data_IF_596374607551
#
_entry.id   IF_596374607551
#
_cell.length_a   1.000
_cell.length_b   1.000
_cell.length_c   1.000
_cell.angle_alpha   90.00
_cell.angle_beta   90.00
_cell.angle_gamma   90.00
#
_symmetry.space_group_name_H-M   'P 1'
#
loop_
_entity.id
_entity.type
_entity.pdbx_description
1 polymer ?
#
# COMPACT_ATOMS: atom_id res chain seq x y z
N UNK A 1 -17.96 13.46 -27.14
CA UNK A 1 -17.87 13.16 -26.24
C UNK A 1 -16.13 12.73 -25.59
N UNK A 2 -15.73 13.44 -24.21
CA UNK A 2 -14.47 12.63 -23.97
C UNK A 2 -14.73 10.92 -23.21
N UNK A 3 -13.71 10.43 -23.95
CA UNK A 3 -13.20 9.18 -23.20
C UNK A 3 -12.33 9.14 -22.34
N UNK A 4 -12.19 8.72 -20.98
CA UNK A 4 -11.30 8.78 -20.19
C UNK A 4 -10.30 6.89 -19.55
N UNK A 5 -9.62 6.65 -20.13
CA UNK A 5 -8.80 5.85 -20.19
C UNK A 5 -7.77 5.77 -18.62
N UNK A 6 -7.64 4.90 -17.29
CA UNK A 6 -6.53 4.63 -16.98
C UNK A 6 -5.75 3.76 -17.19
N UNK A 7 -4.41 4.11 -17.35
CA UNK A 7 -3.74 2.93 -17.93
C UNK A 7 -2.22 2.53 -16.30
N UNK A 8 -1.35 1.35 -16.64
CA UNK A 8 -0.80 1.22 -15.66
C UNK A 8 0.43 1.54 -15.56
N UNK A 9 1.04 1.67 -14.56
CA UNK A 9 2.51 2.22 -14.75
C UNK A 9 2.93 0.42 -13.43
N UNK A 10 4.73 0.51 -13.77
CA UNK A 10 4.72 -0.84 -13.43
C UNK A 10 4.88 -1.88 -13.98
N UNK A 11 4.87 -3.23 -13.62
CA UNK A 11 4.64 -4.38 -14.16
C UNK A 11 3.97 -4.67 -15.21
N UNK A 12 3.00 -4.44 -15.83
CA UNK A 12 2.36 -4.07 -16.84
C UNK A 12 2.68 -3.36 -18.02
N UNK A 13 3.55 -2.56 -17.32
CA UNK A 13 3.38 -1.29 -18.65
C UNK A 13 4.06 -1.44 -19.92
N UNK A 14 5.08 -2.40 -20.54
CA UNK A 14 6.03 -2.63 -21.24
C UNK A 14 5.04 -3.37 -21.60
N UNK A 15 4.12 -4.72 -21.22
CA UNK A 15 3.23 -5.46 -22.74
C UNK A 15 1.95 -4.61 -22.39
N UNK A 16 1.42 -3.78 -21.95
CA UNK A 16 0.34 -2.86 -22.26
C UNK A 16 0.68 -1.65 -23.17
N UNK A 17 2.29 -1.00 -23.12
CA UNK A 17 2.45 -0.11 -24.36
C UNK A 17 2.50 -1.24 -25.59
N UNK A 18 2.96 -2.17 -25.63
CA UNK A 18 3.12 -2.82 -27.14
C UNK A 18 1.69 -3.16 -27.54
N UNK A 19 0.99 -3.67 -26.60
CA UNK A 19 -0.87 -3.37 -27.29
C UNK A 19 -1.30 -2.50 -27.93
N UNK A 20 -0.88 -1.20 -27.19
CA UNK A 20 -1.54 0.05 -27.15
C UNK A 20 -0.51 0.79 -28.85
N UNK A 21 0.39 0.62 -28.92
CA UNK A 21 1.04 0.56 -30.28
C UNK A 21 0.60 -0.13 -31.29
N UNK A 22 0.19 -1.30 -31.29
CA UNK A 22 -0.21 -2.59 -32.53
C UNK A 22 -1.28 -2.03 -32.31
N UNK A 23 -1.91 -1.36 -31.74
CA UNK A 23 -3.64 -1.26 -32.06
C UNK A 23 -3.76 0.26 -32.52
N UNK A 24 -2.59 0.53 -32.74
CA UNK A 24 -2.16 2.01 -33.70
C UNK A 24 -2.68 3.40 -32.67
N UNK A 25 -2.65 3.47 -31.49
CA UNK A 25 -3.19 4.29 -30.67
C UNK A 25 -2.43 5.61 -30.61
N UNK A 26 -1.21 5.45 -30.74
CA UNK A 26 -0.03 6.53 -30.97
C UNK A 26 0.08 7.70 -29.64
N UNK A 27 0.15 7.01 -28.56
CA UNK A 27 0.27 7.68 -27.47
C UNK A 27 1.55 8.20 -27.13
N UNK A 28 1.36 9.72 -26.77
CA UNK A 28 2.48 10.42 -26.85
C UNK A 28 3.35 10.41 -25.32
N UNK A 29 4.81 9.60 -24.96
CA UNK A 29 5.65 9.32 -24.15
C UNK A 29 4.84 8.70 -22.70
N UNK A 30 4.31 7.05 -23.26
CA UNK A 30 3.41 6.25 -22.60
C UNK A 30 5.44 5.09 -22.12
N UNK A 31 5.68 5.58 -21.30
CA UNK A 31 7.16 5.53 -21.06
C UNK A 31 7.37 5.27 -19.48
N UNK A 32 8.36 4.14 -18.70
CA UNK A 32 8.44 4.30 -17.60
C UNK A 32 9.11 5.20 -17.08
N UNK A 33 9.94 6.19 -17.73
CA UNK A 33 10.30 7.71 -17.85
C UNK A 33 9.55 8.85 -18.03
N UNK A 34 7.91 8.46 -18.22
CA UNK A 34 7.29 9.51 -18.71
C UNK A 34 6.83 10.69 -17.40
N UNK A 35 7.21 11.81 -17.41
CA UNK A 35 7.18 12.52 -17.00
C UNK A 35 6.06 13.81 -16.90
N UNK A 36 4.96 13.53 -18.07
CA UNK A 36 3.43 13.65 -17.84
C UNK A 36 2.93 12.42 -17.55
N UNK A 37 2.26 12.20 -16.65
CA UNK A 37 1.06 10.90 -16.21
C UNK A 37 -0.42 10.89 -17.61
N UNK A 38 -0.40 12.48 -18.22
CA UNK A 38 -1.62 12.33 -19.18
C UNK A 38 -0.85 12.54 -20.38
N UNK A 39 -1.51 11.41 -21.10
CA UNK A 39 -0.66 11.24 -22.71
C UNK A 39 -2.31 11.55 -23.74
N UNK A 40 -1.92 11.80 -25.21
CA UNK A 40 -2.46 12.29 -25.54
C UNK A 40 -2.60 10.81 -27.24
N UNK A 41 -3.59 10.50 -27.28
CA UNK A 41 -3.59 9.85 -28.81
C UNK A 41 -3.70 10.26 -29.66
N UNK A 42 -2.88 10.12 -30.58
CA UNK A 42 -2.91 10.64 -32.22
C UNK A 42 -4.26 10.04 -33.42
N UNK A 43 -4.51 8.51 -32.81
CA UNK A 43 -5.50 7.89 -33.10
C UNK A 43 -6.75 8.75 -32.65
N UNK A 44 -7.00 8.49 -31.07
CA UNK A 44 -8.50 9.33 -30.82
C UNK A 44 -8.22 10.56 -30.19
N UNK A 45 -8.80 11.38 -31.12
CA UNK A 45 -8.78 12.79 -30.53
C UNK A 45 -9.84 13.14 -29.11
N UNK A 46 -10.63 12.34 -28.81
CA UNK A 46 -11.37 12.08 -27.70
C UNK A 46 -11.03 11.57 -26.92
N UNK A 47 -9.58 10.42 -26.33
CA UNK A 47 -9.09 10.02 -25.44
C UNK A 47 -8.23 10.64 -24.85
N UNK A 48 -8.63 10.81 -23.53
CA UNK A 48 -7.72 10.98 -22.37
C UNK A 48 -7.32 9.91 -21.68
N UNK A 49 -6.28 9.52 -22.06
CA UNK A 49 -5.11 8.47 -21.13
C UNK A 49 -4.26 9.13 -20.26
N UNK A 50 -4.31 8.68 -19.21
CA UNK A 50 -3.39 8.65 -17.42
C UNK A 50 -2.74 7.65 -16.98
N UNK A 51 -1.59 7.49 -16.60
CA UNK A 51 -0.82 6.53 -15.85
C UNK A 51 -1.02 6.76 -14.53
N UNK A 52 -1.21 5.55 -14.13
CA UNK A 52 -1.75 5.36 -12.30
C UNK A 52 -1.47 3.81 -11.98
N UNK A 53 -0.74 3.81 -10.54
CA UNK A 53 -0.44 2.89 -10.00
C UNK A 53 -1.63 1.38 -10.03
N UNK A 54 -1.48 0.92 -10.53
CA UNK A 54 -2.25 -0.39 -10.67
C UNK A 54 -3.25 -0.28 -9.72
N UNK A 55 -3.22 -0.29 -8.62
CA UNK A 55 -4.06 0.05 -7.25
C UNK A 55 -4.65 0.86 -7.72
N UNK A 56 -4.72 2.30 -7.97
CA UNK A 56 -5.35 3.07 -8.15
C UNK A 56 -6.53 3.05 -9.34
N UNK A 57 -6.27 2.31 -10.36
CA UNK A 57 -6.96 2.25 -11.51
C UNK A 57 -8.32 1.55 -11.09
N UNK A 58 -8.74 0.26 -10.53
CA UNK A 58 -10.17 -0.32 -10.43
C UNK A 58 -10.90 1.02 -9.44
N UNK A 59 -10.26 1.74 -8.35
CA UNK A 59 -10.96 3.13 -7.38
C UNK A 59 -11.51 4.22 -8.75
N UNK A 60 -10.27 4.42 -9.61
CA UNK A 60 -10.34 5.43 -10.28
C UNK A 60 -12.04 5.01 -11.24
N UNK A 61 -12.06 3.52 -11.72
CA UNK A 61 -13.11 3.60 -12.99
C UNK A 61 -14.05 3.46 -11.72
N UNK A 62 -13.85 3.21 -10.79
CA UNK A 62 -15.38 2.58 -9.90
C UNK A 62 -15.63 4.07 -9.47
N UNK A 63 -15.36 4.96 -9.06
CA UNK A 63 -15.85 6.27 -8.47
C UNK A 63 -16.78 6.78 -9.81
N UNK A 64 -15.98 6.39 -11.25
CA UNK A 64 -16.44 7.60 -12.57
C UNK A 64 -15.47 8.30 -12.57
N UNK A 65 -14.60 8.81 -12.50
CA UNK A 65 -13.93 9.34 -12.93
C UNK A 65 -12.89 9.47 -13.82
N UNK A 66 -12.41 7.78 -14.87
CA UNK A 66 -12.44 7.38 -15.68
C UNK A 66 -13.17 6.54 -16.30
N UNK A 67 -13.42 6.32 -17.63
CA UNK A 67 -14.68 5.46 -18.28
C UNK A 67 -14.12 4.26 -18.16
N UNK A 68 -12.77 3.86 -18.62
CA UNK A 68 -12.01 2.41 -18.81
C UNK A 68 -10.86 2.31 -18.34
N UNK A 69 -10.00 1.44 -17.72
CA UNK A 69 -9.12 0.75 -17.15
C UNK A 69 -7.90 -0.21 -17.51
N UNK A 70 -6.77 -0.54 -17.49
CA UNK A 70 -6.08 -1.50 -18.03
C UNK A 70 -4.76 -1.55 -16.20
N UNK A 71 -5.91 -2.73 -16.12
CA UNK A 71 -4.49 -3.34 -14.74
C UNK A 71 -5.00 -5.06 -14.67
N UNK A 72 -3.95 -5.35 -13.56
CA UNK A 72 -4.32 -6.89 -12.73
C UNK A 72 -5.43 -7.15 -12.45
N UNK A 73 -5.83 -8.20 -12.41
CA UNK A 73 -7.53 -8.62 -12.38
C UNK A 73 -7.14 -8.91 -10.65
N UNK A 74 -6.43 -9.01 -10.05
CA UNK A 74 -6.10 -9.43 -8.55
C UNK A 74 -6.39 -7.99 -7.97
N UNK A 75 -6.35 -7.09 -8.65
CA UNK A 75 -6.57 -5.62 -7.89
C UNK A 75 -7.71 -5.64 -8.05
N UNK A 76 -8.70 -5.90 -9.57
CA UNK A 76 -10.23 -5.81 -9.47
C UNK A 76 -10.99 -6.41 -8.73
N UNK A 77 -10.45 -7.31 -8.33
CA UNK A 77 -11.03 -8.92 -7.96
C UNK A 77 -10.60 -8.26 -5.68
N UNK A 78 -9.72 -7.73 -5.57
CA UNK A 78 -9.28 -7.39 -4.38
C UNK A 78 -10.63 -5.89 -3.64
N UNK A 79 -11.11 -5.24 -5.19
CA UNK A 79 -12.32 -4.03 -4.51
C UNK A 79 -13.22 -4.28 -4.97
N UNK A 80 -13.76 -5.39 -5.39
CA UNK A 80 -15.17 -6.26 -5.63
C UNK A 80 -15.09 -6.83 -4.02
N UNK A 81 -14.66 -7.93 -3.95
CA UNK A 81 -14.66 -8.57 -2.71
C UNK A 81 -15.01 -7.37 -1.40
N UNK A 82 -14.33 -6.40 -1.16
CA UNK A 82 -14.79 -5.09 -0.88
C UNK A 82 -16.16 -4.21 -0.60
N UNK A 83 -16.49 -4.30 -2.13
CA UNK A 83 -17.38 -3.40 -2.81
C UNK A 83 -18.40 -4.12 -3.72
N UNK A 84 -19.03 -5.36 -3.63
CA UNK A 84 -19.15 -6.00 -4.60
C UNK A 84 -20.63 -5.47 -5.86
N UNK A 85 -21.06 -4.16 -4.97
CA UNK A 85 -22.15 -3.29 -5.76
C UNK A 85 -20.96 -2.41 -6.09
N UNK A 86 -20.16 -1.84 -6.10
CA UNK A 86 -19.17 -0.92 -7.08
C UNK A 86 -19.42 -1.11 -8.60
N UNK A 87 -19.87 0.16 -9.13
CA UNK A 87 -20.20 0.64 -10.36
C UNK A 87 -18.82 -0.36 -11.18
N UNK A 88 -17.73 -0.87 -11.04
CA UNK A 88 -17.05 -1.25 -11.72
C UNK A 88 -17.60 -2.69 -12.10
N UNK A 89 -17.08 -3.19 -13.81
CA UNK A 89 -17.02 -4.51 -14.75
C UNK A 89 -16.00 -4.80 -15.11
N UNK A 90 -15.47 -6.22 -14.64
CA UNK A 90 -14.73 -6.70 -15.72
C UNK A 90 -15.29 -7.01 -17.21
N UNK A 91 -14.17 -6.90 -17.97
CA UNK A 91 -14.83 -6.37 -19.24
C UNK A 91 -14.23 -7.65 -20.28
N UNK A 92 -12.65 -7.63 -20.32
CA UNK A 92 -12.20 -8.49 -20.54
C UNK A 92 -10.76 -8.91 -20.38
N UNK A 93 -10.22 -10.33 -20.03
CA UNK A 93 -8.53 -10.65 -20.11
C UNK A 93 -8.31 -10.18 -21.28
N UNK A 94 -7.21 -9.31 -21.09
CA UNK A 94 -6.23 -8.87 -21.99
C UNK A 94 -4.81 -10.11 -22.88
N UNK A 95 -4.90 -11.27 -22.18
CA UNK A 95 -4.43 -12.37 -22.15
C UNK A 95 -2.76 -12.54 -22.27
N UNK A 96 -2.23 -11.13 -21.69
CA UNK A 96 -1.11 -10.76 -20.92
C UNK A 96 -0.86 -10.28 -19.39
N UNK A 97 0.39 -10.57 -19.16
CA UNK A 97 0.76 -10.20 -17.10
C UNK A 97 0.05 -11.12 -16.81
N UNK A 98 0.27 -12.35 -16.99
CA UNK A 98 0.00 -13.72 -16.33
C UNK A 98 0.85 -13.78 -15.01
N UNK A 99 0.30 -13.78 -14.16
CA UNK A 99 0.66 -14.35 -12.72
C UNK A 99 -0.29 -14.60 -11.74
N UNK A 100 -0.38 -15.24 -10.49
CA UNK A 100 -0.80 -15.64 -9.20
C UNK A 100 -0.77 -15.01 -8.03
N UNK A 101 -1.59 -15.06 -7.00
CA UNK A 101 -1.41 -14.86 -5.27
C UNK A 101 -1.28 -16.29 -5.25
N UNK A 102 -0.40 -16.29 -4.16
CA UNK A 102 0.34 -17.39 -3.74
C UNK A 102 0.62 -17.13 -2.33
N UNK A 103 -0.27 -18.35 -1.61
CA UNK A 103 -0.11 -17.90 0.38
C UNK A 103 1.27 -18.81 0.57
N UNK A 104 2.06 -17.80 1.36
CA UNK A 104 3.48 -18.62 1.30
C UNK A 104 3.14 -18.29 2.79
N UNK A 105 4.79 -19.30 3.34
CA UNK A 105 4.73 -19.59 4.60
C UNK A 105 6.76 -19.71 4.60
N UNK A 106 7.07 -19.59 6.28
CA UNK A 106 8.67 -19.78 6.26
C UNK A 106 9.21 -21.71 6.38
N UNK A 107 9.30 -21.97 5.50
CA UNK A 107 10.32 -23.12 5.86
C UNK A 107 10.60 -23.93 6.82
N UNK A 108 10.76 -23.10 7.75
CA UNK A 108 11.07 -23.84 9.55
C UNK A 108 9.23 -23.64 9.84
N UNK A 109 8.52 -23.30 9.42
CA UNK A 109 7.16 -23.42 9.85
C UNK A 109 6.50 -24.53 8.79
N UNK A 110 6.76 -25.94 8.82
CA UNK A 110 6.12 -27.00 8.35
C UNK A 110 4.20 -26.88 8.17
N UNK A 111 3.44 -26.23 6.82
CA UNK A 111 3.06 -25.80 6.54
C UNK A 111 2.34 -26.50 5.05
N UNK A 112 1.00 -27.54 5.50
CA UNK A 112 0.03 -28.10 4.30
C UNK A 112 -1.09 -27.14 4.64
N UNK A 113 -2.14 -27.07 4.02
CA UNK A 113 -3.53 -26.55 3.60
C UNK A 113 -4.27 -27.11 5.10
N UNK A 114 -3.83 -28.68 5.15
CA UNK A 114 -4.36 -29.41 6.08
C UNK A 114 -4.08 -29.02 7.47
N UNK A 115 -3.06 -28.51 7.55
CA UNK A 115 -2.43 -27.81 9.07
C UNK A 115 -2.85 -26.88 9.47
N UNK A 116 -3.11 -25.97 8.08
CA UNK A 116 -3.61 -24.55 8.74
C UNK A 116 -5.73 -24.43 8.74
N UNK A 117 -5.94 -25.71 8.17
CA UNK A 117 -7.53 -25.81 8.47
C UNK A 117 -7.81 -26.51 10.09
N UNK A 118 -6.69 -27.08 11.11
CA UNK A 118 -6.77 -28.00 12.03
C UNK A 118 -5.56 -27.31 13.14
N UNK A 119 -5.29 -26.43 12.63
CA UNK A 119 -4.77 -25.20 13.81
C UNK A 119 -5.95 -24.81 14.79
N UNK A 120 -5.17 -24.60 15.60
CA UNK A 120 -6.45 -24.35 17.03
C UNK A 120 -6.10 -22.90 17.51
N UNK A 121 -4.66 -22.58 17.14
CA UNK A 121 -4.22 -20.88 17.41
C UNK A 121 -4.57 -19.87 16.23
N UNK A 122 -4.35 -18.83 16.66
CA UNK A 122 -5.13 -17.46 15.54
C UNK A 122 -3.85 -17.74 14.38
N UNK A 123 -4.11 -17.86 13.40
CA UNK A 123 -3.38 -17.42 11.88
C UNK A 123 -3.35 -16.34 12.08
N UNK A 124 -1.88 -15.93 11.60
CA UNK A 124 -1.79 -14.38 11.08
C UNK A 124 -1.50 -14.13 9.42
N UNK A 125 -2.38 -13.82 8.64
CA UNK A 125 -1.82 -13.77 7.47
C UNK A 125 -1.57 -12.12 7.25
N UNK A 126 -0.37 -12.08 6.51
CA UNK A 126 0.01 -9.99 5.99
C UNK A 126 -0.22 -10.46 4.70
N UNK A 127 -0.50 -9.07 4.19
CA UNK A 127 -0.88 -8.73 2.89
C UNK A 127 -1.18 -7.30 2.50
N UNK A 128 -1.13 -7.37 1.03
CA UNK A 128 -1.32 -6.04 0.47
C UNK A 128 -3.20 -6.59 -0.82
N UNK A 129 -3.28 -7.45 -0.05
CA UNK A 129 -4.92 -8.24 -0.72
C UNK A 129 -5.85 -8.32 0.49
N UNK A 130 -5.96 -7.39 1.55
CA UNK A 130 -6.44 -8.07 2.60
C UNK A 130 -7.94 -8.79 2.60
N UNK A 131 -8.92 -7.80 1.27
CA UNK A 131 -9.83 -8.73 0.94
C UNK A 131 -10.08 -10.26 0.49
N UNK A 132 -8.93 -10.20 -0.42
CA UNK A 132 -9.07 -11.63 -1.11
C UNK A 132 -8.41 -12.51 -0.02
N UNK A 133 -7.65 -11.99 1.34
CA UNK A 133 -7.17 -12.76 1.82
C UNK A 133 -8.16 -13.56 2.71
N UNK A 134 -9.71 -12.37 3.60
CA UNK A 134 -10.64 -12.51 4.00
C UNK A 134 -11.07 -13.78 3.20
N UNK A 135 -11.68 -13.80 2.18
CA UNK A 135 -12.39 -14.48 1.08
C UNK A 135 -11.72 -15.65 1.21
N UNK A 136 -10.43 -15.49 1.04
CA UNK A 136 -10.00 -16.94 1.17
C UNK A 136 -9.76 -17.44 2.43
N UNK A 137 -9.73 -17.20 3.53
CA UNK A 137 -9.41 -17.38 4.85
C UNK A 137 -11.12 -18.08 4.90
N UNK A 138 -12.27 -17.64 4.28
CA UNK A 138 -13.53 -17.79 4.48
C UNK A 138 -13.20 -18.75 4.13
N UNK A 139 -13.51 -19.10 2.53
CA UNK A 139 -13.48 -20.20 1.59
C UNK A 139 -12.52 -21.78 2.28
N UNK A 140 -11.46 -21.80 2.97
CA UNK A 140 -10.78 -22.68 3.60
C UNK A 140 -11.42 -22.81 5.63
N UNK A 141 -12.71 -22.24 5.74
CA UNK A 141 -12.97 -22.54 7.02
C UNK A 141 -12.03 -22.33 7.85
N UNK A 142 -11.11 -21.16 7.64
CA UNK A 142 -9.91 -20.82 9.20
C UNK A 142 -10.94 -20.56 10.07
N UNK A 143 -10.78 -21.09 11.44
CA UNK A 143 -11.25 -21.28 12.93
C UNK A 143 -10.79 -20.05 13.46
N UNK A 144 -9.80 -19.30 12.84
CA UNK A 144 -9.63 -18.31 13.69
C UNK A 144 -7.90 -17.74 12.92
N UNK A 145 -8.17 -16.81 12.48
CA UNK A 145 -7.35 -15.99 11.68
C UNK A 145 -7.00 -14.53 12.07
N UNK A 146 -6.05 -13.96 11.56
CA UNK A 146 -6.29 -12.70 11.69
C UNK A 146 -5.42 -12.16 10.31
N UNK A 147 -6.07 -10.98 9.87
CA UNK A 147 -5.74 -10.52 8.17
C UNK A 147 -4.89 -8.87 8.42
N UNK A 148 -3.35 -8.98 8.57
CA UNK A 148 -2.40 -7.87 8.34
C UNK A 148 -2.69 -7.25 7.21
N UNK A 149 -3.05 -6.20 7.05
CA UNK A 149 -2.66 -4.90 5.26
C UNK A 149 -1.36 -4.72 5.85
N UNK A 150 -0.21 -4.97 4.76
CA UNK A 150 0.55 -4.27 4.94
C UNK A 150 0.55 -3.24 3.43
N UNK A 151 1.60 -2.61 3.43
CA UNK A 151 2.15 -1.26 2.14
C UNK A 151 2.64 -2.22 1.09
N UNK A 152 3.21 -2.74 1.36
CA UNK A 152 4.02 -3.67 0.46
C UNK A 152 5.25 -4.66 1.15
N UNK A 153 5.51 -5.69 0.42
CA UNK A 153 7.03 -6.50 0.97
C UNK A 153 6.35 -7.70 1.75
N UNK A 154 4.87 -8.15 1.89
CA UNK A 154 4.19 -9.35 2.62
C UNK A 154 5.24 -10.30 2.89
N UNK A 155 6.13 -10.70 2.02
CA UNK A 155 7.32 -11.79 2.36
C UNK A 155 7.85 -11.40 3.58
N UNK A 156 8.25 -10.30 3.81
CA UNK A 156 8.92 -9.86 4.51
C UNK A 156 8.55 -10.20 6.36
N UNK A 157 7.26 -10.35 6.15
CA UNK A 157 6.40 -10.90 8.04
C UNK A 157 6.58 -12.30 8.47
N UNK A 158 6.74 -13.15 7.92
CA UNK A 158 6.75 -14.72 8.27
C UNK A 158 8.24 -15.02 8.41
N UNK A 159 8.32 -15.75 9.52
CA UNK A 159 7.82 -16.22 10.45
C UNK A 159 7.42 -15.44 11.74
N UNK A 160 7.84 -14.82 12.04
CA UNK A 160 7.95 -13.64 13.31
C UNK A 160 6.99 -13.25 13.80
N UNK A 161 6.44 -12.02 12.41
CA UNK A 161 5.07 -11.04 12.67
C UNK A 161 4.11 -12.00 11.67
N UNK A 162 4.26 -12.65 11.44
CA UNK A 162 2.56 -13.06 10.51
C UNK A 162 3.07 -14.51 10.33
N UNK A 163 2.14 -15.70 10.25
CA UNK A 163 2.00 -17.37 10.15
C UNK A 163 2.57 -17.24 8.55
N UNK A 164 1.73 -16.47 7.86
CA UNK A 164 1.52 -17.03 6.81
C UNK A 164 1.48 -15.32 6.18
N UNK A 165 2.02 -15.24 4.47
CA UNK A 165 1.76 -14.17 3.78
C UNK A 165 1.10 -14.18 2.40
N UNK A 166 0.53 -13.47 1.75
CA UNK A 166 -0.26 -13.51 0.70
C UNK A 166 -0.02 -12.71 -0.60
N UNK A 167 1.22 -13.15 -1.46
CA UNK A 167 2.24 -12.80 -1.95
C UNK A 167 1.84 -12.75 -3.80
N UNK A 168 2.17 -11.71 -4.27
CA UNK A 168 1.65 -11.73 -5.98
C UNK A 168 2.87 -12.30 -6.83
N UNK A 169 3.08 -12.90 -7.35
CA UNK A 169 4.12 -13.52 -8.55
C UNK A 169 3.99 -14.03 -9.92
N UNK A 170 4.80 -13.58 -9.96
CA UNK A 170 4.82 -13.87 -11.87
C UNK A 170 5.30 -15.15 -11.86
N UNK A 171 4.50 -15.74 -13.19
CA UNK A 171 5.08 -17.01 -13.72
C UNK A 171 4.31 -18.20 -12.30
N UNK A 172 4.90 -19.55 -12.91
CA UNK A 172 4.38 -21.31 -12.03
C UNK A 172 4.60 -21.11 -10.72
N UNK A 173 6.02 -20.22 -10.56
CA UNK A 173 6.97 -20.40 -9.01
C UNK A 173 6.97 -19.08 -8.35
N UNK A 174 6.54 -18.58 -7.23
CA UNK A 174 7.11 -17.33 -6.99
C UNK A 174 8.58 -17.70 -6.68
N UNK A 175 9.74 -16.69 -6.96
CA UNK A 175 10.44 -16.15 -6.53
C UNK A 175 10.57 -15.46 -5.16
N UNK A 176 10.74 -16.90 -4.12
CA UNK A 176 10.69 -16.22 -2.94
C UNK A 176 12.09 -16.26 -1.81
N UNK A 177 12.37 -15.05 -1.74
CA UNK A 177 13.21 -14.77 -0.47
C UNK A 177 13.17 -15.19 1.18
N UNK A 178 14.24 -14.95 1.69
CA UNK A 178 14.05 -15.52 2.91
C UNK A 178 13.84 -16.93 3.58
N UNK A 179 14.16 -17.99 2.84
CA UNK A 179 13.68 -19.51 2.88
C UNK A 179 12.01 -19.05 2.78
N UNK A 180 11.11 -18.47 2.38
CA UNK A 180 9.95 -18.61 1.98
C UNK A 180 9.56 -20.21 1.70
N UNK A 181 8.24 -20.46 1.20
CA UNK A 181 7.87 -21.67 0.39
C UNK A 181 6.14 -22.02 -0.27
N UNK A 182 5.99 -21.89 -1.61
CA UNK A 182 4.72 -21.54 -1.18
C UNK A 182 3.62 -22.89 -0.85
N UNK A 183 2.63 -22.35 -0.24
CA UNK A 183 1.66 -23.41 0.64
C UNK A 183 0.50 -23.77 -0.66
N UNK A 184 -0.33 -22.87 -1.07
CA UNK A 184 -0.91 -22.66 -1.96
C UNK A 184 -0.85 -21.65 -3.24
N UNK A 185 -1.09 -21.94 -4.64
CA UNK A 185 -1.83 -21.12 -5.72
C UNK A 185 -3.09 -21.07 -5.10
N UNK A 186 -3.97 -19.83 -4.71
CA UNK A 186 -4.88 -19.28 -4.50
C UNK A 186 -5.71 -18.40 -5.08
N UNK A 187 -5.21 -17.76 -6.78
CA UNK A 187 -5.88 -16.64 -7.49
C UNK A 187 -5.05 -16.17 -8.80
N UNK A 188 -5.11 -16.79 -9.67
CA UNK A 188 -4.43 -16.77 -11.18
C UNK A 188 -5.11 -15.16 -11.32
N UNK A 189 -3.71 -14.17 -11.86
CA UNK A 189 -4.00 -12.69 -11.88
C UNK A 189 -3.58 -12.87 -13.78
N UNK A 190 -4.37 -11.77 -14.55
CA UNK A 190 -4.24 -11.30 -15.87
C UNK A 190 -4.22 -9.96 -15.50
N UNK A 191 -3.78 -9.31 -16.90
CA UNK A 191 -4.30 -7.94 -17.30
C UNK A 191 -5.55 -7.86 -17.68
N UNK A 192 -6.42 -6.83 -16.90
CA UNK A 192 -8.17 -7.38 -17.57
C UNK A 192 -8.31 -5.37 -17.75
N UNK A 193 -9.15 -5.47 -18.56
CA UNK A 193 -9.73 -4.46 -19.48
C UNK A 193 -11.07 -3.94 -18.79
N UNK A 194 -11.14 -2.59 -17.62
CA UNK A 194 -12.44 -2.71 -16.90
C UNK A 194 -13.00 -1.14 -16.83
N UNK A 195 -13.99 -1.58 -16.51
CA UNK A 195 -15.34 -0.11 -17.45
C UNK A 195 -15.89 0.05 -16.03
N UNK A 196 -16.08 1.66 -16.38
CA UNK A 196 -17.25 2.11 -15.17
C UNK A 196 -19.14 1.74 -16.07
N UNK A 197 -19.42 1.06 -15.23
CA UNK A 197 -21.03 0.49 -15.77
C UNK A 197 -21.43 0.88 -16.03
N UNK A 198 -21.95 2.58 -15.48
CA UNK A 198 -22.56 3.82 -16.11
C UNK A 198 -21.81 4.21 -17.38
N UNK A 199 -20.47 4.66 -17.51
CA UNK A 199 -20.14 5.07 -18.38
C UNK A 199 -19.96 4.07 -19.74
N UNK A 200 -19.52 2.12 -19.40
CA UNK A 200 -20.00 1.09 -20.56
C UNK A 200 -21.80 1.42 -21.12
N UNK A 201 -22.55 1.81 -20.26
CA UNK A 201 -23.90 2.18 -20.94
C UNK A 201 -24.32 3.25 -21.63
N UNK A 202 -23.53 4.35 -21.18
CA UNK A 202 -24.29 5.54 -21.36
C UNK A 202 -22.83 6.45 -23.32
N UNK A 203 -21.64 5.70 -23.18
CA UNK A 203 -20.63 6.43 -24.27
C UNK A 203 -20.62 4.95 -25.23
N UNK A 204 -20.40 5.60 -26.59
CA UNK A 204 -20.00 4.76 -27.50
C UNK A 204 -18.50 4.04 -27.12
N UNK A 205 -18.13 3.03 -26.83
CA UNK A 205 -16.36 2.92 -26.39
C UNK A 205 -15.85 1.86 -27.37
N UNK A 206 -17.03 1.21 -28.54
CA UNK A 206 -17.14 0.17 -28.95
C UNK A 206 -15.55 0.10 -30.06
N UNK A 207 -15.33 1.27 -30.98
CA UNK A 207 -14.04 1.59 -31.80
C UNK A 207 -12.78 1.45 -30.73
N UNK A 208 -12.94 2.06 -29.32
CA UNK A 208 -11.64 1.85 -28.54
C UNK A 208 -11.50 0.03 -28.14
N UNK A 209 -12.58 -0.66 -27.51
CA UNK A 209 -12.80 -1.74 -27.34
C UNK A 209 -12.48 -2.75 -28.19
N UNK A 210 -13.10 -2.50 -29.51
CA UNK A 210 -12.22 -3.30 -31.07
C UNK A 210 -10.98 -3.40 -31.47
N UNK A 211 -10.61 -1.79 -31.55
CA UNK A 211 -9.03 -2.06 -31.57
C UNK A 211 -8.25 -2.82 -30.74
N UNK A 212 -8.47 -2.83 -29.44
CA UNK A 212 -7.69 -3.49 -28.47
C UNK A 212 -8.05 -4.92 -28.46
N UNK A 213 -9.52 -5.29 -28.90
CA UNK A 213 -9.80 -7.03 -29.38
C UNK A 213 -8.96 -7.64 -30.37
N UNK A 214 -8.64 -6.71 -31.45
CA UNK A 214 -7.89 -7.23 -32.63
C UNK A 214 -6.84 -7.34 -32.31
N UNK A 215 -5.97 -6.89 -31.56
CA UNK A 215 -4.97 -7.32 -31.43
C UNK A 215 -4.12 -7.72 -29.98
N UNK A 216 -5.11 -8.60 -29.46
CA UNK A 216 -5.15 -9.43 -28.42
C UNK A 216 -3.70 -10.64 -28.76
N UNK A 217 -3.12 -10.65 -28.09
CA UNK A 217 -1.81 -11.73 -28.01
C UNK A 217 -2.71 -13.30 -27.90
N UNK A 218 -2.48 -13.98 -28.97
CA UNK A 218 -2.65 -15.68 -28.49
C UNK A 218 -2.65 -16.21 -27.70
N UNK A 219 -3.60 -16.57 -26.95
CA UNK A 219 -3.38 -17.30 -25.33
C UNK A 219 -2.46 -18.45 -25.45
N UNK A 220 -1.61 -18.72 -24.37
CA UNK A 220 -0.85 -20.04 -24.10
C UNK A 220 -1.27 -20.64 -23.10
N UNK A 221 -0.88 -21.58 -23.68
CA UNK A 221 -1.87 -22.84 -22.25
C UNK A 221 -0.90 -22.91 -21.24
N UNK A 222 -1.86 -22.75 -20.39
CA UNK A 222 -1.05 -23.33 -18.95
C UNK A 222 -0.73 -24.59 -18.90
N UNK A 223 0.43 -25.04 -18.59
CA UNK A 223 0.81 -26.71 -17.91
C UNK A 223 -0.29 -26.46 -16.46
N UNK A 224 -0.52 -27.70 -16.14
CA UNK A 224 -0.60 -27.93 -14.88
C UNK A 224 0.54 -27.77 -13.81
N UNK A 225 -0.24 -27.04 -12.43
CA UNK A 225 0.56 -26.71 -11.28
C UNK A 225 1.30 -28.07 -10.70
N UNK A 226 2.64 -28.46 -10.50
CA UNK A 226 3.08 -29.45 -9.85
C UNK A 226 2.47 -29.12 -8.14
N UNK A 227 1.92 -30.27 -7.50
CA UNK A 227 1.38 -30.45 -6.08
C UNK A 227 2.78 -30.55 -5.77
N UNK A 228 2.86 -29.62 -4.79
CA UNK A 228 4.27 -29.88 -4.12
C UNK A 228 3.99 -30.52 -2.95
N UNK A 229 4.32 -31.61 -2.79
CA UNK A 229 4.26 -32.83 -1.18
C UNK A 229 5.17 -32.54 -0.65
N UNK A 230 4.62 -31.88 0.50
CA UNK A 230 5.77 -31.54 1.95
C UNK A 230 5.51 -32.79 2.82
N UNK A 231 6.80 -33.35 2.84
CA UNK A 231 6.90 -34.65 3.97
C UNK A 231 6.70 -34.16 5.19
N UNK A 232 5.73 -34.67 6.02
CA UNK A 232 6.02 -34.86 7.42
C UNK A 232 7.16 -34.96 8.24
N UNK A 233 7.53 -33.81 8.77
CA UNK A 233 8.66 -34.05 10.01
C UNK A 233 8.43 -32.70 10.65
N UNK A 234 9.11 -33.27 12.46
CA UNK A 234 8.25 -32.50 13.45
C UNK A 234 8.33 -31.04 13.37
N UNK A 235 7.78 -30.00 14.21
CA UNK A 235 7.14 -28.66 14.39
C UNK A 235 8.94 -27.99 15.02
N UNK A 236 8.26 -26.52 14.64
CA UNK A 236 8.64 -25.91 15.36
C UNK A 236 7.10 -24.72 15.51
N UNK A 237 6.72 -24.50 16.31
CA UNK A 237 5.58 -23.43 16.24
C UNK A 237 6.56 -21.70 16.17
N UNK A 238 6.01 -20.90 15.69
CA UNK A 238 6.31 -19.43 16.16
C UNK A 238 6.75 -19.09 17.79
N UNK A 239 8.37 -19.84 18.41
CA UNK A 239 8.70 -19.56 19.03
C UNK A 239 8.46 -18.32 19.79
N UNK A 240 7.39 -18.17 20.74
CA UNK A 240 7.46 -17.15 21.37
C UNK A 240 8.82 -16.70 21.75
N UNK A 241 9.59 -15.54 21.42
CA UNK A 241 10.35 -14.72 22.21
C UNK A 241 10.47 -14.92 23.45
N UNK A 242 11.56 -15.41 23.97
CA UNK A 242 12.16 -14.85 25.53
C UNK A 242 11.81 -13.40 26.24
N UNK A 243 10.77 -13.63 26.92
CA UNK A 243 10.20 -12.40 27.24
C UNK A 243 10.84 -10.68 27.75
N UNK A 244 12.08 -11.35 27.45
CA UNK A 244 13.25 -10.25 27.40
C UNK A 244 13.73 -9.60 26.64
N UNK A 245 13.55 -10.06 25.47
CA UNK A 245 14.01 -9.56 24.05
C UNK A 245 13.28 -8.71 23.69
N UNK A 246 13.50 -7.57 23.13
CA UNK A 246 12.84 -6.38 22.63
C UNK A 246 13.29 -6.52 20.97
N UNK A 247 11.87 -6.41 20.32
CA UNK A 247 11.49 -6.24 19.10
C UNK A 247 11.37 -4.91 18.51
N UNK A 248 12.27 -4.49 17.39
CA UNK A 248 12.86 -2.86 17.20
C UNK A 248 11.98 -3.26 15.40
N UNK A 249 10.87 -2.26 14.85
CA UNK A 249 10.67 -2.17 13.37
C UNK A 249 11.83 -1.03 13.47
N UNK A 250 12.57 -0.94 11.98
CA UNK A 250 13.35 0.13 10.77
C UNK A 250 12.47 0.31 10.02
N UNK A 251 12.44 1.75 9.78
CA UNK A 251 12.14 2.06 8.30
C UNK A 251 12.85 1.33 7.02
N UNK A 252 12.11 1.19 6.31
CA UNK A 252 12.38 1.44 4.70
C UNK A 252 13.05 2.48 4.08
N UNK A 253 13.09 2.45 2.96
CA UNK A 253 13.05 3.90 2.15
C UNK A 253 13.81 5.26 2.68
N UNK A 254 13.15 5.84 2.04
CA UNK A 254 14.05 7.39 2.27
C UNK A 254 14.22 7.72 3.83
N UNK A 255 13.67 7.06 4.88
CA UNK A 255 13.87 7.53 6.06
C UNK A 255 14.64 5.96 6.64
N UNK A 256 15.28 5.62 6.19
CA UNK A 256 15.98 4.39 6.37
C UNK A 256 17.34 4.93 6.63
N UNK A 257 18.35 5.84 5.89
CA UNK A 257 19.60 6.57 6.04
C UNK A 257 19.55 7.52 7.02
N UNK A 258 18.66 8.73 7.42
CA UNK A 258 18.79 9.24 8.50
C UNK A 258 18.27 8.18 9.81
N UNK A 259 17.53 7.15 10.34
CA UNK A 259 17.41 6.63 11.18
C UNK A 259 18.97 6.02 11.40
N UNK A 260 19.24 5.23 10.42
CA UNK A 260 20.45 4.27 10.64
C UNK A 260 21.91 5.95 11.30
N UNK A 261 21.89 6.75 10.57
CA UNK A 261 22.68 7.52 10.82
C UNK A 261 22.35 7.79 12.72
N UNK A 262 21.33 7.86 13.09
CA UNK A 262 21.13 8.71 14.73
C UNK A 262 21.25 7.13 15.19
N UNK A 263 21.14 5.96 14.72
CA UNK A 263 21.37 4.35 15.61
C UNK A 263 22.67 4.75 16.07
N UNK A 264 23.54 4.78 14.88
CA UNK A 264 25.37 5.02 14.96
C UNK A 264 25.70 5.69 16.04
N UNK A 265 24.69 6.95 15.99
CA UNK A 265 25.60 8.49 16.31
C UNK A 265 24.79 8.26 18.21
N UNK A 266 23.79 7.23 18.48
CA UNK A 266 23.61 5.96 19.63
C UNK A 266 24.11 4.94 20.41
N UNK A 267 25.01 4.87 19.13
CA UNK A 267 26.06 3.67 20.01
C UNK A 267 25.40 2.45 19.24
N UNK A 268 24.20 2.10 18.38
CA UNK A 268 23.32 0.90 18.07
C UNK A 268 23.77 0.81 16.33
N UNK A 269 25.05 -0.04 16.39
CA UNK A 269 25.47 -0.62 15.44
C UNK A 269 24.55 -1.70 14.11
N UNK A 270 24.47 -1.59 13.09
CA UNK A 270 24.15 -2.90 12.54
C UNK A 270 25.27 -2.94 11.36
N UNK A 271 24.78 -4.32 10.59
CA UNK A 271 25.95 -5.14 9.55
C UNK A 271 25.27 -4.04 8.20
N UNK A 272 26.33 -2.85 7.39
CA UNK A 272 25.54 -2.54 6.58
C UNK A 272 25.93 -3.14 5.06
N UNK A 273 25.77 -4.68 5.25
CA UNK A 273 26.19 -5.84 3.94
C UNK A 273 24.45 -6.15 4.38
N UNK A 274 23.56 -5.79 5.49
CA UNK A 274 22.49 -6.43 5.41
C UNK A 274 21.13 -5.99 4.96
N UNK A 275 21.79 -4.09 5.14
CA UNK A 275 20.67 -3.59 4.04
C UNK A 275 21.44 -3.41 2.56
N UNK A 276 22.36 -3.10 2.19
CA UNK A 276 22.76 -3.04 0.88
C UNK A 276 22.31 -4.51 -0.05
N UNK A 277 21.74 -5.73 1.29
CA UNK A 277 20.99 -6.99 0.32
C UNK A 277 19.85 -6.94 0.31
N UNK A 278 19.55 -5.83 0.75
CA UNK A 278 17.89 -5.69 1.25
C UNK A 278 17.26 -7.23 2.11
N UNK A 279 18.42 -7.32 3.13
CA UNK A 279 18.03 -8.23 3.94
C UNK A 279 17.00 -7.34 4.82
N UNK A 280 15.29 -7.97 5.09
CA UNK A 280 14.45 -7.16 6.37
C UNK A 280 15.00 -7.75 7.48
N UNK A 281 15.80 -8.61 7.95
CA UNK A 281 16.92 -8.81 9.08
C UNK A 281 17.86 -8.53 9.40
N UNK A 282 18.13 -7.61 9.79
CA UNK A 282 19.44 -6.72 9.79
C UNK A 282 19.98 -7.04 11.13
N UNK A 283 21.33 -7.82 11.18
CA UNK A 283 22.15 -8.02 12.75
C UNK A 283 22.13 -6.66 12.95
N UNK A 284 21.57 -6.51 14.52
CA UNK A 284 22.10 -5.33 15.25
C UNK A 284 23.04 -5.63 16.79
N UNK A 285 23.94 -4.67 16.86
CA UNK A 285 24.96 -4.50 17.74
C UNK A 285 24.32 -4.44 19.76
N UNK A 286 23.18 -4.54 19.99
CA UNK A 286 22.64 -4.50 20.66
C UNK A 286 22.19 -5.62 21.53
N UNK A 287 22.62 -6.52 22.53
CA UNK A 287 22.18 -7.10 23.43
C UNK A 287 20.74 -7.66 23.46
N UNK A 288 19.90 -8.14 23.45
CA UNK A 288 18.53 -8.72 23.84
C UNK A 288 17.42 -7.72 22.72
N UNK A 289 18.01 -7.30 21.86
CA UNK A 289 17.23 -6.50 20.99
C UNK A 289 17.44 -7.24 19.51
N UNK A 290 16.31 -7.58 19.06
CA UNK A 290 16.25 -7.70 17.45
C UNK A 290 15.67 -6.76 16.49
N UNK A 291 16.01 -6.63 15.37
CA UNK A 291 15.65 -6.07 14.23
C UNK A 291 15.02 -6.16 13.12
N UNK A 292 13.63 -5.57 12.80
CA UNK A 292 13.49 -6.03 11.65
C UNK A 292 13.03 -4.72 10.58
N UNK A 293 13.25 -4.93 9.44
CA UNK A 293 13.21 -3.76 8.11
C UNK A 293 11.62 -4.05 7.43
N UNK A 294 10.47 -2.66 8.07
CA UNK A 294 9.20 -2.36 7.82
C UNK A 294 8.85 -1.48 7.12
N UNK A 295 7.90 -1.36 6.32
CA UNK A 295 7.47 0.04 5.78
C UNK A 295 6.78 1.34 7.11
N UNK A 296 7.20 2.29 7.33
CA UNK A 296 6.67 3.12 8.19
C UNK A 296 5.00 2.74 8.20
N UNK A 297 4.72 3.24 7.76
CA UNK A 297 3.01 3.20 7.03
C UNK A 297 2.42 2.22 8.36
N UNK A 298 3.23 0.90 8.30
CA UNK A 298 2.74 -0.73 8.70
C UNK A 298 3.08 -0.49 10.40
N UNK A 299 3.91 0.27 10.26
CA UNK A 299 4.69 0.44 11.94
C UNK A 299 3.53 0.58 13.01
N UNK A 300 2.92 1.72 13.20
CA UNK A 300 1.58 1.75 14.15
C UNK A 300 0.85 0.68 14.28
N UNK A 301 0.60 0.10 13.06
CA UNK A 301 -0.58 -0.90 13.38
C UNK A 301 0.19 -2.32 14.17
N UNK A 302 1.43 -2.46 13.59
CA UNK A 302 2.39 -3.55 13.97
C UNK A 302 2.75 -3.29 15.60
N UNK A 303 3.29 -2.35 16.14
CA UNK A 303 3.35 -2.36 17.56
C UNK A 303 2.20 -2.40 18.20
N UNK A 304 0.91 -1.46 17.90
CA UNK A 304 -0.60 -1.96 18.68
C UNK A 304 -1.22 -2.96 18.71
N UNK A 305 -0.87 -3.96 17.92
CA UNK A 305 -0.78 -5.44 18.19
C UNK A 305 0.00 -6.50 19.15
N UNK A 306 1.01 -5.98 19.13
CA UNK A 306 2.01 -6.48 20.08
C UNK A 306 3.27 -7.02 18.81
N UNK A 307 3.34 -7.11 17.89
CA UNK A 307 4.06 -7.67 16.86
C UNK A 307 5.55 -7.01 16.96
N UNK A 308 5.74 -5.83 17.36
CA UNK A 308 6.66 -5.32 17.73
C UNK A 308 7.00 -4.58 19.01
N UNK A 309 8.17 -4.43 19.90
CA UNK A 309 7.96 -3.76 21.37
C UNK A 309 7.92 -2.30 20.99
N UNK A 310 9.04 -1.71 20.37
CA UNK A 310 9.44 -0.38 19.36
C UNK A 310 9.23 -0.19 18.00
N UNK A 311 9.09 0.63 17.49
CA UNK A 311 9.60 1.54 16.33
C UNK A 311 9.90 2.95 15.86
N UNK A 312 10.67 2.63 14.86
CA UNK A 312 10.81 4.38 14.66
C UNK A 312 10.04 4.68 13.09
N UNK A 313 9.57 5.28 13.48
CA UNK A 313 8.34 6.08 12.44
C UNK A 313 7.87 7.70 12.21
N UNK A 314 6.69 7.75 11.42
CA UNK A 314 6.86 9.59 11.51
C UNK A 314 5.09 9.58 12.16
N UNK A 315 5.43 10.65 13.16
CA UNK A 315 4.26 11.01 13.63
C UNK A 315 2.64 11.25 12.87
N UNK A 316 2.67 11.62 11.43
CA UNK A 316 2.00 11.78 10.87
C UNK A 316 1.21 9.92 10.59
N UNK A 317 2.23 8.91 10.30
CA UNK A 317 1.54 7.60 10.44
C UNK A 317 0.96 7.32 12.26
N UNK A 318 1.72 7.60 12.60
CA UNK A 318 0.67 7.19 14.40
C UNK A 318 -0.64 7.77 14.35
N UNK A 319 -0.63 9.20 14.18
CA UNK A 319 -1.42 10.11 14.18
C UNK A 319 -2.44 9.54 13.28
N UNK A 320 -2.62 9.25 11.86
CA UNK A 320 -2.99 8.85 11.49
C UNK A 320 -3.98 7.52 11.59
N UNK A 321 -3.22 6.53 12.25
CA UNK A 321 -3.45 5.13 12.83
C UNK A 321 -4.56 5.70 13.94
N UNK A 322 -3.66 6.64 15.27
CA UNK A 322 -4.43 7.21 16.07
C UNK A 322 -6.29 7.72 15.74
N UNK A 323 -6.47 8.10 14.63
CA UNK A 323 -7.64 8.60 13.90
C UNK A 323 -8.66 7.64 13.92
N UNK A 324 -7.95 6.21 13.24
CA UNK A 324 -8.69 5.12 12.84
C UNK A 324 -9.40 4.12 14.50
N UNK A 325 -8.46 4.46 14.79
CA UNK A 325 -8.51 3.45 16.52
C UNK A 325 -8.16 4.62 17.73
N UNK A 326 -8.53 5.36 18.38
CA UNK A 326 -8.20 6.55 19.23
C UNK A 326 -7.68 5.69 20.48
N UNK A 327 -8.36 4.48 20.79
CA UNK A 327 -7.52 3.57 21.91
C UNK A 327 -6.22 2.82 21.68
N UNK A 328 -5.43 2.97 20.60
CA UNK A 328 -4.43 2.48 20.02
C UNK A 328 -3.39 2.11 21.45
N UNK A 329 -2.85 0.86 21.61
CA UNK A 329 -1.82 0.32 22.42
C UNK A 329 -0.76 0.99 22.11
N UNK A 330 -0.34 2.28 21.74
CA UNK A 330 1.16 2.90 21.18
C UNK A 330 1.50 3.98 22.04
N UNK A 331 2.65 4.55 21.92
CA UNK A 331 3.04 5.45 22.84
C UNK A 331 4.06 5.80 22.16
N UNK A 332 4.24 7.40 22.24
CA UNK A 332 5.25 7.63 21.15
C UNK A 332 6.30 8.09 22.95
N UNK A 333 7.74 7.71 22.76
CA UNK A 333 8.43 7.81 24.08
C UNK A 333 9.72 8.65 23.45
N UNK A 334 9.79 9.29 21.99
CA UNK A 334 10.80 10.35 21.61
C UNK A 334 10.98 10.88 20.60
N UNK A 335 10.64 12.41 20.43
CA UNK A 335 10.64 12.99 19.54
C UNK A 335 12.65 12.99 18.58
N UNK A 336 12.11 11.85 17.66
CA UNK A 336 14.07 12.37 17.18
C UNK A 336 14.40 13.43 15.94
N UNK A 337 13.08 14.17 16.12
CA UNK A 337 13.75 15.55 15.10
C UNK A 337 14.16 15.41 13.95
N UNK A 338 14.21 14.53 12.94
CA UNK A 338 14.43 14.65 11.64
C UNK A 338 13.58 14.25 10.78
N UNK A 339 13.41 14.07 9.32
CA UNK A 339 12.70 13.94 8.68
C UNK A 339 11.05 14.86 8.95
N UNK A 340 11.63 15.73 8.75
CA UNK A 340 10.57 16.92 9.05
C UNK A 340 9.67 17.32 8.20
N UNK A 341 8.26 17.19 8.08
CA UNK A 341 7.67 17.26 7.08
C UNK A 341 6.32 18.08 7.84
N UNK A 342 5.42 18.97 6.76
CA UNK A 342 4.15 19.26 7.09
C UNK A 342 3.09 18.51 6.34
N UNK A 343 2.13 18.15 7.46
CA UNK A 343 0.89 17.82 7.09
C UNK A 343 0.20 18.94 6.11
N UNK A 344 -0.53 18.95 5.04
CA UNK A 344 -1.16 20.26 4.23
C UNK A 344 -2.40 19.50 3.49
N UNK A 345 -3.41 21.12 3.84
CA UNK A 345 -4.47 20.57 2.66
C UNK A 345 -4.29 21.50 1.65
N UNK A 346 -4.46 21.08 0.23
CA UNK A 346 -3.84 21.35 -1.22
C UNK A 346 -5.37 21.61 -2.10
N UNK A 347 -5.57 22.53 -2.69
CA UNK A 347 -6.20 22.63 -4.26
C UNK A 347 -5.01 23.10 -5.34
N UNK A 348 -6.26 22.92 -6.01
CA UNK A 348 -5.59 23.59 -7.76
C UNK A 348 -5.12 25.34 -7.26
N UNK A 349 -4.79 25.80 -7.97
CA UNK A 349 -4.35 27.27 -7.87
C UNK A 349 -5.72 27.89 -8.49
N UNK A 350 -6.39 27.78 -9.53
CA UNK A 350 -7.49 27.99 -10.42
C UNK A 350 -8.94 27.79 -9.28
N UNK A 351 -8.32 27.59 -8.20
CA UNK A 351 -10.14 27.11 -7.47
C UNK A 351 -10.32 28.85 -6.72
N UNK A 352 -11.27 29.13 -6.74
CA UNK A 352 -11.84 30.53 -5.70
C UNK A 352 -11.43 30.23 -4.16
N UNK A 353 -10.14 29.88 -3.43
CA UNK A 353 -10.36 29.34 -2.37
C UNK A 353 -9.02 29.85 -1.40
N UNK A 354 -9.07 30.56 -0.66
CA UNK A 354 -7.45 30.81 -0.01
C UNK A 354 -7.49 30.16 1.41
N UNK A 355 -8.32 29.74 1.91
CA UNK A 355 -7.96 28.92 3.15
C UNK A 355 -9.12 27.73 3.23
N UNK A 356 -9.63 27.29 4.55
CA UNK A 356 -10.54 25.94 5.16
C UNK A 356 -11.73 26.71 5.02
N UNK A 357 -11.80 27.94 4.99
CA UNK A 357 -13.14 28.63 5.27
C UNK A 357 -13.93 28.54 3.66
N UNK A 358 -13.17 29.57 2.95
CA UNK A 358 -13.46 29.09 1.62
C UNK A 358 -13.71 28.03 0.80
N UNK A 359 -12.88 27.26 1.45
CA UNK A 359 -13.34 25.33 0.09
C UNK A 359 -14.27 24.81 1.34
N UNK A 360 -15.02 25.42 2.74
CA UNK A 360 -15.92 25.22 3.51
C UNK A 360 -17.23 25.98 2.73
N UNK A 361 -17.23 27.04 2.26
CA UNK A 361 -18.09 27.65 1.69
C UNK A 361 -18.32 27.49 0.37
N UNK A 362 -17.64 27.31 -0.34
CA UNK A 362 -17.73 26.19 -1.77
C UNK A 362 -17.90 25.42 -2.04
N UNK A 363 -17.92 24.63 -0.98
CA UNK A 363 -18.70 22.94 -0.86
C UNK A 363 -20.13 23.45 -0.53
N UNK A 364 -20.54 24.28 0.25
CA UNK A 364 -21.83 24.40 0.71
C UNK A 364 -23.00 24.99 -0.41
N UNK A 365 -22.13 25.36 -1.24
CA UNK A 365 -22.32 25.80 -2.46
C UNK A 365 -22.92 24.74 -3.86
N UNK A 366 -22.34 24.09 -3.05
CA UNK A 366 -22.43 22.18 -4.54
C UNK A 366 -23.07 21.75 -3.56
N UNK A 367 -24.20 21.05 -4.81
CA UNK A 367 -24.59 19.71 -4.32
C UNK A 367 -23.56 18.45 -4.98
N UNK A 368 -22.91 18.69 -5.15
CA UNK A 368 -21.45 17.27 -5.41
C UNK A 368 -20.72 16.99 -4.34
N UNK A 369 -20.47 15.66 -4.44
CA UNK A 369 -19.26 15.00 -3.47
C UNK A 369 -17.84 16.14 -3.70
N UNK A 370 -17.36 16.09 -2.92
CA UNK A 370 -16.23 16.76 -2.92
C UNK A 370 -15.13 15.48 -2.30
N UNK A 371 -14.01 15.25 -3.87
CA UNK A 371 -13.42 14.51 -3.93
C UNK A 371 -11.92 14.82 -3.04
N UNK A 372 -11.51 13.58 -2.36
CA UNK A 372 -10.67 14.18 -1.20
C UNK A 372 -9.37 12.99 -1.22
N UNK A 373 -8.41 13.66 -1.98
CA UNK A 373 -7.35 11.87 -2.21
C UNK A 373 -6.13 11.95 -1.18
N UNK A 374 -5.80 11.31 -0.62
CA UNK A 374 -4.52 10.72 0.47
C UNK A 374 -4.02 9.77 0.61
N UNK A 375 -2.91 9.42 0.68
CA UNK A 375 -2.29 8.71 1.58
C UNK A 375 -2.74 8.40 2.68
N UNK A 376 -3.09 9.71 3.25
CA UNK A 376 -3.12 9.30 4.99
C UNK A 376 -4.86 9.71 4.99
N UNK A 377 -5.02 8.38 4.25
CA UNK A 377 -6.67 8.42 4.40
C UNK A 377 -7.91 8.50 5.93
N UNK A 378 -7.61 8.24 7.17
CA UNK A 378 -7.83 8.68 8.07
C UNK A 378 -7.43 9.98 8.61
N UNK A 379 -6.55 10.59 8.05
CA UNK A 379 -6.09 12.23 8.67
C UNK A 379 -6.97 12.98 7.58
N UNK A 380 -7.48 12.54 6.12
CA UNK A 380 -8.10 13.30 5.08
C UNK A 380 -9.62 12.59 5.96
N UNK A 381 -10.12 11.86 5.90
CA UNK A 381 -11.24 12.43 6.58
C UNK A 381 -11.65 12.75 7.97
N UNK A 382 -10.82 12.93 8.20
CA UNK A 382 -10.55 13.51 10.21
C UNK A 382 -10.79 14.90 9.67
N UNK A 383 -10.08 15.76 8.63
CA UNK A 383 -10.03 17.07 8.29
C UNK A 383 -11.28 17.51 7.84
N UNK A 384 -11.61 16.28 6.78
CA UNK A 384 -13.44 16.79 5.86
C UNK A 384 -14.37 16.83 7.15
N UNK A 385 -14.03 16.25 8.10
CA UNK A 385 -15.64 16.39 9.29
C UNK A 385 -15.28 17.02 10.09
N UNK A 386 -14.17 17.51 10.66
CA UNK A 386 -13.86 18.87 12.15
C UNK A 386 -13.95 19.94 10.89
N UNK A 387 -13.65 20.31 9.36
CA UNK A 387 -13.63 21.75 8.81
C UNK A 387 -15.52 21.51 8.03
N UNK A 388 -16.30 20.48 8.76
CA UNK A 388 -17.67 20.43 8.17
C UNK A 388 -17.91 20.52 6.62
N UNK A 389 -17.53 20.10 5.85
CA UNK A 389 -16.87 19.97 3.99
C UNK A 389 -18.34 19.64 3.58
N UNK A 390 -18.96 19.39 3.89
CA UNK A 390 -19.87 18.55 3.20
C UNK A 390 -19.94 17.45 2.56
N UNK A 391 -20.92 16.90 1.62
CA UNK A 391 -20.69 15.98 1.38
C UNK A 391 -19.29 15.58 0.55
N UNK A 392 -18.38 14.49 1.02
CA UNK A 392 -17.16 13.83 0.67
C UNK A 392 -16.75 12.44 0.75
N UNK A 393 -15.61 12.11 -0.18
CA UNK A 393 -15.42 10.68 -0.23
C UNK A 393 -13.83 11.31 -0.85
N UNK A 394 -13.03 10.27 0.41
CA UNK A 394 -11.89 10.19 0.86
C UNK A 394 -11.58 8.75 -0.77
N UNK A 395 -10.23 9.54 -0.96
CA UNK A 395 -9.39 8.28 -2.15
C UNK A 395 -7.96 7.94 -2.02
N UNK A 396 -8.20 6.81 -1.69
CA UNK A 396 -6.39 6.16 -1.27
C UNK A 396 -5.90 6.58 -2.28
N UNK A 397 -4.25 6.74 -2.14
CA UNK A 397 -3.81 7.03 -3.22
C UNK A 397 -2.12 6.13 -2.82
N UNK A 398 -1.57 5.48 -3.97
CA UNK A 398 -0.42 4.88 -3.84
C UNK A 398 0.37 5.80 -4.76
N UNK A 399 1.21 7.17 -4.09
CA UNK A 399 2.35 8.26 -4.76
C UNK A 399 1.67 8.50 -5.48
N UNK A 400 2.60 9.60 -5.96
CA UNK A 400 2.59 11.01 -7.00
C UNK A 400 1.11 11.93 -6.91
N UNK A 401 0.35 12.45 -5.89
CA UNK A 401 -0.32 12.40 -5.30
C UNK A 401 -0.99 13.85 -5.76
N UNK A 402 0.03 14.98 -6.57
CA UNK A 402 -0.25 16.08 -6.88
C UNK A 402 -0.86 15.95 -7.93
N UNK A 403 -0.42 14.74 -8.85
CA UNK A 403 -1.29 14.38 -10.14
C UNK A 403 -2.82 14.73 -9.96
N UNK A 404 -3.37 14.05 -9.12
CA UNK A 404 -4.64 13.66 -8.99
C UNK A 404 -5.61 15.61 -9.04
N UNK A 405 -5.43 16.48 -8.83
CA UNK A 405 -5.87 17.21 -9.08
C UNK A 405 -5.40 18.62 -10.16
N UNK A 406 -6.86 19.11 -10.44
CA UNK A 406 -7.83 18.90 -9.83
C UNK A 406 -9.15 18.08 -10.64
N UNK A 407 -8.09 17.36 -11.51
CA UNK A 407 -8.95 16.66 -12.57
C UNK A 407 -9.92 15.24 -11.95
N UNK A 408 -9.17 14.33 -10.68
CA UNK A 408 -9.48 13.69 -10.60
C UNK A 408 -9.43 13.58 -8.78
N UNK A 409 -9.48 14.56 -8.18
CA UNK A 409 -9.76 15.01 -6.85
C UNK A 409 -9.86 16.40 -7.30
N UNK A 410 -10.59 17.33 -5.67
CA UNK A 410 -10.76 18.46 -5.84
C UNK A 410 -10.09 18.93 -4.15
N UNK A 411 -9.55 18.06 -3.54
CA UNK A 411 -8.99 18.38 -2.10
C UNK A 411 -7.67 17.35 -2.25
N UNK A 412 -6.44 17.77 -1.78
CA UNK A 412 -5.54 16.76 -1.45
C UNK A 412 -4.84 16.86 -0.28
N UNK A 413 -4.87 15.99 0.63
CA UNK A 413 -4.21 15.95 1.67
C UNK A 413 -2.45 15.03 1.80
N UNK A 414 -1.60 15.30 1.93
CA UNK A 414 -0.39 15.10 1.60
C UNK A 414 0.59 16.09 2.69
N UNK A 415 1.51 15.17 2.68
CA UNK A 415 3.39 15.92 3.09
C UNK A 415 3.81 16.48 2.50
N UNK A 416 4.49 17.58 2.77
CA UNK A 416 5.34 18.83 2.32
C UNK A 416 6.87 19.34 2.94
N UNK A 417 7.99 19.19 2.48
CA UNK A 417 8.64 19.63 3.20
C UNK A 417 8.69 21.07 2.79
N UNK A 418 8.92 21.30 1.69
CA UNK A 418 9.72 22.83 1.23
C UNK A 418 8.21 23.24 0.13
N UNK A 419 7.44 22.73 -0.07
CA UNK A 419 6.23 23.00 -0.62
C UNK A 419 6.65 23.36 -2.28
N UNK A 420 8.22 23.03 -2.45
CA UNK A 420 7.89 23.41 -3.97
C UNK A 420 7.69 22.28 -5.28
N UNK A 421 7.42 21.25 -4.89
CA UNK A 421 6.28 20.15 -5.65
C UNK A 421 5.04 20.45 -5.79
N UNK A 422 4.27 20.84 -4.57
CA UNK A 422 3.05 21.33 -4.71
C UNK A 422 3.16 23.17 -6.08
N UNK A 423 3.79 23.55 -5.96
CA UNK A 423 3.56 24.95 -6.40
C UNK A 423 4.31 24.58 -7.54
N UNK A 424 5.42 24.05 -8.37
CA UNK A 424 4.79 23.30 -9.77
C UNK A 424 4.19 22.57 -10.52
N UNK A 425 3.24 21.80 -9.91
CA UNK A 425 1.77 21.59 -10.20
C UNK A 425 1.08 22.36 -10.21
N UNK A 426 0.65 23.67 -10.28
CA UNK A 426 -0.22 24.86 -10.57
C UNK A 426 -1.49 24.36 -9.02
N UNK A 427 -0.76 23.99 -7.92
CA UNK A 427 -1.75 23.62 -6.82
C UNK A 427 -0.74 24.51 -5.87
N UNK A 428 -2.05 25.56 -4.66
CA UNK A 428 -1.57 26.00 -3.61
C UNK A 428 -2.17 25.36 -2.47
N UNK A 429 -1.47 25.43 -0.93
CA UNK A 429 -1.61 25.05 0.42
C UNK A 429 -2.84 26.21 0.47
N UNK A 430 -3.96 25.58 1.53
CA UNK A 430 -4.67 26.08 1.94
C UNK A 430 -4.93 26.16 3.61
N UNK A 431 -4.33 24.89 3.73
CA UNK A 431 -3.94 24.73 5.09
C UNK A 431 -2.86 24.17 5.65
N UNK A 432 -2.47 24.06 7.12
CA UNK A 432 -1.71 23.35 7.60
C UNK A 432 -1.53 22.62 8.38
N UNK A 433 -2.02 21.10 8.49
CA UNK A 433 -2.94 20.61 9.58
C UNK A 433 -1.86 20.09 10.58
N UNK A 434 -0.80 19.88 10.34
CA UNK A 434 0.74 20.03 11.64
C UNK A 434 2.07 19.37 10.83
N UNK A 435 2.67 19.64 12.06
CA UNK A 435 3.88 19.19 11.71
C UNK A 435 4.27 17.66 12.08
N UNK A 436 4.85 16.47 11.36
CA UNK A 436 5.31 15.38 11.50
C UNK A 436 7.07 15.24 11.38
N UNK A 437 7.28 14.60 12.39
CA UNK A 437 8.91 14.41 12.46
C UNK A 437 8.86 12.76 12.51
N UNK A 438 10.22 12.23 12.72
CA UNK A 438 10.73 10.84 13.18
C UNK A 438 10.06 10.79 14.63
N UNK A 439 9.46 9.88 14.58
CA UNK A 439 10.10 9.12 16.62
C UNK A 439 9.87 7.64 17.08
N UNK A 440 10.54 8.04 17.81
CA UNK A 440 10.37 6.51 18.35
C UNK A 440 8.74 6.40 19.22
N UNK A 441 8.13 4.96 18.73
CA UNK A 441 7.14 4.58 19.34
C UNK A 441 7.43 3.51 20.04
N UNK A 442 6.48 2.95 20.93
CA UNK A 442 6.49 1.60 21.74
C UNK A 442 4.87 1.30 22.12
N UNK A 443 4.94 -0.34 22.47
CA UNK A 443 3.74 -0.55 22.71
C UNK A 443 3.13 -0.44 23.95
N UNK A 444 2.22 0.14 24.63
CA UNK A 444 2.05 -0.14 25.77
C UNK A 444 2.01 -0.96 27.22
N UNK A 445 1.75 -2.63 26.62
CA UNK A 445 1.52 -3.66 26.78
C UNK A 445 3.24 -4.09 27.00
N UNK A 446 3.97 -3.50 26.08
CA UNK A 446 5.73 -4.12 26.16
C UNK A 446 6.27 -3.02 27.48
N UNK A 447 5.59 -1.81 27.34
CA UNK A 447 6.23 -1.21 28.99
C UNK A 447 5.32 -1.16 30.08
N UNK A 448 4.36 -2.17 30.40
CA UNK A 448 3.76 -2.71 31.91
C UNK A 448 4.68 -3.74 32.22
N UNK A 449 5.65 -4.54 31.26
CA UNK A 449 6.26 -5.46 31.37
C UNK A 449 7.79 -4.89 32.41
N UNK A 450 8.05 -5.38 32.97
CA UNK A 450 9.20 -4.81 34.05
C UNK A 450 11.02 -5.17 33.47
N UNK A 451 10.39 -6.06 32.93
CA UNK A 451 12.15 -6.58 31.76
C UNK A 451 12.13 -5.73 31.13
N UNK A 452 11.46 -5.54 30.24
CA UNK A 452 11.37 -4.96 28.65
C UNK A 452 11.29 -3.68 28.85
N UNK A 453 10.23 -3.12 30.19
CA UNK A 453 10.50 -1.73 30.42
C UNK A 453 11.73 -0.88 30.29
N UNK A 454 12.24 -1.46 31.23
CA UNK A 454 14.33 -1.12 31.38
C UNK A 454 14.42 -1.02 30.26
N UNK A 455 14.56 -2.27 29.38
CA UNK A 455 15.72 -1.74 28.30
C UNK A 455 15.25 -0.88 27.00
N UNK A 456 13.74 -0.93 27.05
CA UNK A 456 13.27 0.00 26.17
C UNK A 456 13.42 1.48 26.82
N UNK A 457 13.30 1.81 27.97
CA UNK A 457 14.10 3.23 28.37
C UNK A 457 15.17 3.05 28.36
N UNK A 458 16.13 2.27 28.50
CA UNK A 458 17.79 2.16 28.16
C UNK A 458 17.96 2.97 26.30
N UNK A 459 16.97 2.06 25.54
CA UNK A 459 16.85 2.80 23.87
C UNK A 459 16.47 3.62 23.91
N UNK A 460 15.55 4.39 24.84
CA UNK A 460 14.99 5.82 24.52
C UNK A 460 15.70 6.80 24.93
N UNK A 461 16.67 6.52 26.25
CA UNK A 461 17.67 7.74 26.71
C UNK A 461 19.05 7.55 26.01
N UNK A 462 19.46 6.42 25.30
CA UNK A 462 20.42 6.53 24.21
C UNK A 462 20.11 7.50 23.17
N UNK A 463 18.48 7.27 22.56
CA UNK A 463 18.22 8.04 21.39
C UNK A 463 17.65 9.24 21.61
N UNK A 464 17.59 9.76 23.02
CA UNK A 464 17.45 11.05 23.51
C UNK A 464 18.31 11.69 23.60
N UNK A 465 19.58 11.24 23.86
CA UNK A 465 21.19 11.81 23.84
C UNK A 465 21.65 12.09 22.56
N UNK A 466 21.48 10.88 21.78
CA UNK A 466 21.48 11.39 20.07
C UNK A 466 20.96 12.55 19.62
N UNK A 467 20.30 12.44 20.24
CA UNK A 467 18.97 13.88 19.57
C UNK A 467 19.51 14.86 19.43
N UNK A 468 19.72 15.05 20.95
CA UNK A 468 20.35 16.35 21.84
C UNK A 468 21.67 16.78 20.91
#
# INVERSE_FOLDING_TARGET
>A
MQIKIALPKGNLLTETAALLEQAGWGLTDYSAKARLYRLKSAKFSNLLAKMFHEKDIPIQVAIGNYDLGICGSDWTDELLAKYPSSALAKVKDLGYGKGALYLVASRSSTFSLEDVRSRSERLCIATEYPNLAETLALKYRLRRFSIFPVWGAAEAYPPETADLALVAAKGNEPQLNNGLMPVARVFDSSAFLIANKDSWKSKDLSELVASLYENLPAAPAMPPVPRGSASAAAHPTSEALPEDIISLAIPDGHHQPPTLDLLRKAGIRFDEDDFRRGNHRPSIGLEGVRAKVIRPQDMPLQVANGNFDLAITGKDWVLSHRYQFPSIPVTELVDLKFGRVKIVAVVSKHLPVADVHGLRRFCGERSSWLRVASEYVNIADRYARDNHLGLYRVIPTWGATEAFLPEDADLLIENTETGATIARHDLKIIDQLFESTACLIANKDSLANIKKAQRIESIAEMLRKAVE
#
